data_IF_297674979774
#
_entry.id   IF_297674979774
#
_cell.length_a   1.000
_cell.length_b   1.000
_cell.length_c   1.000
_cell.angle_alpha   90.00
_cell.angle_beta   90.00
_cell.angle_gamma   90.00
#
_symmetry.space_group_name_H-M   'P 1'
#
loop_
_entity.id
_entity.type
_entity.pdbx_description
1 polymer ?
#
# COMPACT_ATOMS: atom_id res chain seq x y z
N UNK A 1 44.86 -0.72 33.76
CA UNK A 1 43.61 -0.95 32.54
C UNK A 1 43.63 0.34 32.19
N UNK A 2 44.44 -0.19 30.60
CA UNK A 2 44.35 1.29 30.09
C UNK A 2 43.52 1.98 29.46
N UNK A 3 43.17 3.38 29.63
CA UNK A 3 42.25 4.17 28.75
C UNK A 3 42.60 4.29 27.44
N UNK A 4 42.10 3.86 26.77
CA UNK A 4 42.04 4.57 24.95
C UNK A 4 40.58 4.97 24.24
N UNK A 5 39.92 6.45 24.39
CA UNK A 5 38.99 6.46 23.82
C UNK A 5 39.84 7.87 22.98
N UNK A 6 40.21 8.03 21.63
CA UNK A 6 40.61 8.54 20.95
C UNK A 6 40.33 8.03 19.42
N UNK A 7 39.37 8.53 19.09
CA UNK A 7 39.38 9.65 17.53
C UNK A 7 38.34 9.92 16.97
N UNK A 8 37.73 11.20 17.12
CA UNK A 8 37.69 12.18 16.31
C UNK A 8 38.13 12.43 14.81
N UNK A 9 37.60 12.17 13.64
CA UNK A 9 37.75 12.45 12.30
C UNK A 9 36.73 13.23 11.74
N UNK A 10 37.09 14.92 12.14
CA UNK A 10 36.84 15.62 11.38
C UNK A 10 37.81 15.90 9.85
N UNK A 11 37.37 15.74 8.82
CA UNK A 11 38.12 16.16 7.60
C UNK A 11 37.20 16.33 6.49
N UNK A 12 36.40 17.97 6.87
CA UNK A 12 36.04 18.28 5.78
C UNK A 12 36.94 19.26 5.03
N UNK A 13 37.63 19.23 3.93
CA UNK A 13 38.28 19.78 3.14
C UNK A 13 37.71 20.37 1.92
N UNK A 14 37.46 20.89 1.65
CA UNK A 14 38.09 22.28 0.57
C UNK A 14 38.47 21.25 -0.81
N UNK A 15 37.25 22.36 -1.93
CA UNK A 15 37.64 22.54 -2.92
C UNK A 15 38.23 22.28 -4.19
N UNK A 16 38.20 21.91 -5.36
CA UNK A 16 39.07 22.33 -6.50
C UNK A 16 38.58 21.88 -7.26
N UNK A 17 37.81 22.37 -8.76
CA UNK A 17 38.74 23.03 -10.17
C UNK A 17 38.04 21.94 -11.19
N UNK A 18 37.45 21.87 -11.95
CA UNK A 18 37.04 21.79 -13.15
C UNK A 18 38.25 21.96 -13.76
N UNK A 19 38.26 21.19 -14.80
CA UNK A 19 38.89 21.67 -16.43
C UNK A 19 38.24 21.47 -17.66
N UNK A 20 37.76 22.44 -18.39
CA UNK A 20 37.58 22.27 -19.74
C UNK A 20 37.30 20.82 -20.52
N UNK A 21 36.14 21.53 -21.34
CA UNK A 21 35.87 20.45 -22.81
C UNK A 21 36.65 20.58 -23.72
N UNK A 22 36.42 19.87 -24.53
CA UNK A 22 37.05 19.38 -26.02
C UNK A 22 35.97 19.10 -26.95
N UNK A 23 35.31 20.52 -27.91
CA UNK A 23 34.95 20.17 -28.96
C UNK A 23 35.29 18.85 -29.82
N UNK A 24 34.63 18.06 -30.46
CA UNK A 24 34.53 16.93 -31.45
C UNK A 24 33.63 16.80 -31.83
N UNK A 25 32.74 16.78 -33.12
CA UNK A 25 31.98 15.56 -33.95
C UNK A 25 30.50 14.85 -34.12
N UNK A 26 29.56 15.83 -34.29
CA UNK A 26 28.28 15.26 -34.51
C UNK A 26 28.31 14.05 -35.03
N UNK A 27 27.42 13.64 -33.93
CA UNK A 27 26.19 11.83 -34.25
C UNK A 27 25.00 12.47 -33.94
N UNK A 28 24.49 12.82 -35.57
CA UNK A 28 23.11 13.70 -34.80
C UNK A 28 22.21 11.70 -35.09
N UNK A 29 21.61 11.88 -33.64
CA UNK A 29 20.86 11.14 -32.76
C UNK A 29 19.48 11.92 -32.87
N UNK A 30 18.96 11.31 -33.80
CA UNK A 30 17.34 11.73 -34.40
C UNK A 30 16.87 11.79 -32.79
N UNK A 31 16.53 12.52 -32.23
CA UNK A 31 15.88 12.56 -30.87
C UNK A 31 14.79 12.63 -31.33
N UNK A 32 13.70 11.65 -31.80
CA UNK A 32 12.12 11.45 -31.73
C UNK A 32 11.68 12.31 -30.98
N UNK A 33 10.89 13.55 -31.21
CA UNK A 33 10.27 14.31 -30.83
C UNK A 33 8.96 13.60 -29.64
N UNK A 34 9.33 13.25 -28.79
CA UNK A 34 7.65 12.72 -27.83
C UNK A 34 7.22 14.44 -27.53
N UNK A 35 6.29 14.16 -28.68
CA UNK A 35 4.91 14.81 -28.81
C UNK A 35 4.02 14.67 -27.38
N UNK A 36 4.11 15.17 -26.73
CA UNK A 36 3.61 15.59 -25.14
C UNK A 36 2.10 15.19 -25.47
N UNK A 37 1.25 14.22 -25.49
CA UNK A 37 -0.02 14.06 -25.67
C UNK A 37 -1.06 14.59 -24.35
N UNK A 38 -0.89 15.88 -24.46
CA UNK A 38 -2.19 16.72 -23.74
C UNK A 38 -3.60 16.48 -24.40
N UNK A 39 -3.66 15.34 -24.33
CA UNK A 39 -5.51 15.11 -24.32
C UNK A 39 -5.69 13.41 -23.15
N UNK A 40 -5.88 14.29 -22.22
CA UNK A 40 -6.41 13.48 -21.26
C UNK A 40 -7.44 12.62 -21.41
N UNK A 41 -7.68 11.88 -22.55
CA UNK A 41 -9.17 11.06 -22.30
C UNK A 41 -8.74 9.61 -22.58
N UNK A 42 -8.20 9.40 -21.13
CA UNK A 42 -7.92 8.05 -21.39
C UNK A 42 -7.66 7.21 -19.47
N UNK A 43 -8.35 7.36 -18.87
CA UNK A 43 -8.68 7.00 -17.29
C UNK A 43 -8.29 5.65 -17.51
N UNK A 44 -7.26 5.60 -17.03
CA UNK A 44 -7.11 3.56 -16.83
C UNK A 44 -7.98 3.47 -15.49
N UNK A 45 -9.10 2.59 -15.96
CA UNK A 45 -10.16 2.40 -14.88
C UNK A 45 -8.82 1.17 -14.14
N UNK A 46 -8.11 0.97 -13.01
CA UNK A 46 -8.24 0.04 -11.68
C UNK A 46 -8.58 -0.70 -12.38
N UNK A 47 -8.12 -2.36 -12.80
CA UNK A 47 -8.64 -3.25 -12.65
C UNK A 47 -9.36 -3.66 -11.19
N UNK A 48 -10.78 -3.64 -11.12
CA UNK A 48 -11.98 -4.46 -10.03
C UNK A 48 -11.48 -5.45 -10.51
N UNK A 49 -10.72 -6.20 -9.68
CA UNK A 49 -10.73 -7.55 -10.39
C UNK A 49 -9.73 -8.37 -9.95
N UNK A 50 -8.97 -8.77 -8.75
CA UNK A 50 -8.02 -9.51 -8.29
C UNK A 50 -9.10 -10.86 -7.79
N UNK A 51 -8.71 -11.32 -8.55
CA UNK A 51 -8.73 -13.34 -8.20
C UNK A 51 -9.02 -13.76 -6.82
N UNK A 52 -10.00 -14.88 -6.39
CA UNK A 52 -10.49 -15.33 -5.08
C UNK A 52 -9.47 -15.87 -4.02
N UNK A 53 -8.53 -14.87 -3.39
CA UNK A 53 -7.76 -15.00 -2.52
C UNK A 53 -8.54 -15.56 -1.16
N UNK A 54 -9.21 -16.25 -0.92
CA UNK A 54 -10.02 -15.95 0.48
C UNK A 54 -9.87 -14.54 1.34
N UNK A 55 -10.49 -14.00 0.69
CA UNK A 55 -10.14 -12.15 1.17
C UNK A 55 -11.12 -11.95 2.48
N UNK A 56 -10.41 -11.83 3.43
CA UNK A 56 -11.07 -11.34 4.93
C UNK A 56 -11.63 -10.30 4.84
N UNK A 57 -13.23 -10.14 4.74
CA UNK A 57 -14.16 -8.81 4.83
C UNK A 57 -14.40 -8.29 6.13
N UNK A 58 -13.70 -7.37 6.18
CA UNK A 58 -13.72 -6.16 7.69
C UNK A 58 -14.95 -5.73 7.77
N UNK A 59 -15.66 -6.10 8.61
CA UNK A 59 -16.91 -4.61 8.95
C UNK A 59 -16.48 -3.40 9.41
N UNK A 60 -16.78 -1.69 8.85
CA UNK A 60 -15.73 -0.49 9.25
C UNK A 60 -16.26 -0.24 10.91
N UNK A 61 -17.85 -0.85 11.11
CA UNK A 61 -18.28 -0.26 11.91
C UNK A 61 -18.40 -0.79 13.09
N UNK A 62 -18.23 -2.30 13.40
CA UNK A 62 -17.28 -3.14 14.58
C UNK A 62 -16.19 -3.72 14.41
N UNK A 63 -15.27 -3.90 13.65
CA UNK A 63 -14.36 -4.39 12.81
C UNK A 63 -14.25 -6.40 13.07
N UNK A 64 -15.79 -7.16 12.70
CA UNK A 64 -16.15 -8.03 12.62
C UNK A 64 -15.28 -8.75 11.08
N UNK A 65 -14.60 -9.43 11.11
CA UNK A 65 -13.74 -10.43 9.77
C UNK A 65 -15.20 -11.27 9.69
N UNK A 66 -15.93 -11.02 8.23
CA UNK A 66 -16.37 -12.30 7.78
C UNK A 66 -15.22 -13.17 7.55
N UNK A 67 -15.83 -14.67 7.54
CA UNK A 67 -14.77 -15.92 7.25
C UNK A 67 -15.45 -17.09 6.42
N UNK A 68 -16.39 -17.14 5.90
CA UNK A 68 -17.28 -17.92 5.09
C UNK A 68 -16.91 -18.31 4.14
N UNK A 69 -16.85 -19.62 3.66
CA UNK A 69 -17.01 -20.58 2.93
C UNK A 69 -16.91 -19.87 1.44
N UNK A 70 -17.95 -18.78 1.23
CA UNK A 70 -18.60 -18.63 0.01
C UNK A 70 -17.91 -16.50 -0.22
N UNK A 71 -17.30 -16.40 -1.28
CA UNK A 71 -17.46 -15.23 -1.51
C UNK A 71 -17.97 -14.53 -0.95
N UNK A 72 -18.12 -12.72 -1.07
CA UNK A 72 -18.48 -11.80 0.01
C UNK A 72 -19.46 -11.35 -1.02
N UNK A 73 -18.95 -11.41 -2.13
CA UNK A 73 -19.57 -10.94 -3.98
C UNK A 73 -20.88 -11.52 -3.81
N UNK A 74 -20.75 -13.08 -3.95
CA UNK A 74 -21.85 -13.66 -4.21
C UNK A 74 -22.91 -13.67 -3.03
N UNK A 75 -22.74 -13.16 -1.87
CA UNK A 75 -23.87 -13.18 -0.70
C UNK A 75 -24.97 -12.07 -1.18
N UNK A 76 -26.37 -12.66 -1.11
CA UNK A 76 -27.36 -11.41 -0.67
C UNK A 76 -27.02 -10.43 -0.14
N UNK A 77 -27.74 -9.38 -0.92
CA UNK A 77 -27.97 -7.60 -0.72
C UNK A 77 -28.39 -7.37 0.63
N UNK A 78 -29.01 -8.74 1.11
CA UNK A 78 -29.80 -8.53 2.75
C UNK A 78 -28.94 -8.72 3.72
N UNK A 79 -27.68 -9.58 3.71
CA UNK A 79 -26.71 -9.42 4.56
C UNK A 79 -26.27 -8.29 5.37
N UNK A 80 -26.51 -8.87 6.39
CA UNK A 80 -26.37 -8.31 7.77
C UNK A 80 -24.92 -8.61 8.17
N UNK A 81 -24.35 -7.66 9.09
CA UNK A 81 -23.40 -8.06 10.26
C UNK A 81 -23.74 -8.14 11.51
N UNK A 82 -23.58 -9.46 12.17
CA UNK A 82 -24.30 -10.12 12.97
C UNK A 82 -24.31 -9.77 14.13
N UNK A 83 -22.50 -8.46 14.30
CA UNK A 83 -22.74 -7.89 15.64
C UNK A 83 -23.37 -6.36 15.62
N UNK A 84 -23.01 -5.77 14.56
CA UNK A 84 -23.69 -4.22 14.95
C UNK A 84 -24.87 -3.78 13.48
N UNK A 85 -25.25 -5.03 12.77
CA UNK A 85 -26.35 -4.94 11.90
C UNK A 85 -26.08 -4.23 10.62
N UNK A 86 -25.33 -3.60 10.25
CA UNK A 86 -24.61 -3.25 9.08
C UNK A 86 -25.01 -3.48 8.07
N UNK A 87 -25.44 -2.50 7.09
CA UNK A 87 -25.39 -3.32 5.70
C UNK A 87 -24.05 -4.49 5.01
N UNK A 88 -24.02 -4.81 4.32
CA UNK A 88 -23.04 -5.42 3.28
C UNK A 88 -21.85 -4.35 2.88
N UNK A 89 -22.75 -2.85 2.12
CA UNK A 89 -21.72 -2.11 1.48
C UNK A 89 -20.64 -1.36 2.54
N UNK A 90 -21.01 -1.58 3.88
CA UNK A 90 -20.03 -1.68 5.11
C UNK A 90 -19.00 -2.23 5.47
N UNK A 91 -18.96 -3.13 4.37
CA UNK A 91 -17.54 -4.26 4.56
C UNK A 91 -16.66 -3.89 3.55
N UNK A 92 -15.65 -4.30 3.85
CA UNK A 92 -14.19 -3.53 3.31
C UNK A 92 -12.95 -5.00 3.76
N UNK A 93 -11.93 -4.62 2.60
CA UNK A 93 -10.94 -6.03 2.17
C UNK A 93 -10.22 -6.16 3.31
N UNK A 94 -9.67 -6.44 4.38
CA UNK A 94 -8.87 -6.81 5.13
C UNK A 94 -7.78 -6.40 5.41
N UNK A 95 -7.16 -5.55 5.73
CA UNK A 95 -5.68 -5.26 4.99
C UNK A 95 -5.03 -5.60 6.63
N UNK A 96 -5.58 -6.19 7.82
CA UNK A 96 -4.59 -5.80 8.72
C UNK A 96 -3.61 -7.60 8.46
N UNK A 97 -2.31 -8.05 9.50
CA UNK A 97 -1.94 -8.99 9.40
C UNK A 97 -1.91 -9.37 10.95
N UNK A 98 -2.96 -9.26 11.63
CA UNK A 98 -3.24 -10.11 13.06
C UNK A 98 -3.92 -11.84 12.48
N UNK A 99 -4.08 -11.86 12.06
CA UNK A 99 -5.34 -12.75 11.23
C UNK A 99 -4.29 -13.94 10.65
N UNK A 100 -3.33 -14.99 11.49
CA UNK A 100 -2.88 -15.98 11.26
C UNK A 100 -3.52 -17.26 10.81
N UNK A 101 -4.66 -17.33 10.48
CA UNK A 101 -5.41 -18.32 10.25
C UNK A 101 -6.83 -17.83 10.04
N UNK A 102 -7.84 -18.57 11.71
CA UNK A 102 -9.36 -18.30 11.29
C UNK A 102 -9.24 -17.12 12.07
N UNK A 103 -10.14 -16.01 11.79
CA UNK A 103 -10.33 -14.71 12.57
C UNK A 103 -10.71 -15.19 13.92
N UNK A 104 -10.01 -14.59 14.81
CA UNK A 104 -10.72 -14.58 16.23
C UNK A 104 -11.74 -12.96 16.41
N UNK A 105 -13.14 -13.46 15.93
CA UNK A 105 -14.24 -12.29 16.41
C UNK A 105 -14.62 -12.06 17.69
N UNK A 106 -13.80 -12.27 18.82
CA UNK A 106 -13.77 -11.42 20.19
C UNK A 106 -13.81 -10.14 20.12
N UNK A 107 -14.96 -9.58 21.32
CA UNK A 107 -14.94 -7.79 21.37
C UNK A 107 -13.73 -7.83 21.42
N UNK A 108 -12.56 -7.66 22.20
CA UNK A 108 -11.45 -7.12 22.55
C UNK A 108 -10.65 -7.16 21.03
N UNK A 109 -10.87 -8.47 20.56
CA UNK A 109 -9.83 -8.30 19.31
C UNK A 109 -10.70 -7.19 18.15
N UNK A 110 -11.77 -7.15 18.30
CA UNK A 110 -12.94 -5.96 16.89
C UNK A 110 -12.47 -4.89 17.07
N UNK A 111 -12.55 -4.41 18.48
CA UNK A 111 -11.97 -3.35 18.63
C UNK A 111 -10.60 -2.96 18.30
N UNK A 112 -9.68 -3.52 18.53
CA UNK A 112 -8.35 -3.30 18.20
C UNK A 112 -8.30 -3.40 16.94
N UNK A 113 -8.67 -4.07 16.17
CA UNK A 113 -8.72 -4.05 14.34
C UNK A 113 -9.56 -2.14 13.57
N UNK A 114 -10.43 -2.16 14.51
CA UNK A 114 -11.36 -1.13 14.69
C UNK A 114 -10.64 0.51 14.96
N UNK A 115 -9.80 0.19 15.98
CA UNK A 115 -9.14 1.57 16.39
C UNK A 115 -7.79 1.57 15.40
N UNK A 116 -7.19 0.52 14.85
CA UNK A 116 -6.19 0.23 14.27
C UNK A 116 -6.44 0.21 12.63
N UNK A 117 -7.97 0.51 12.32
CA UNK A 117 -8.09 0.66 10.95
C UNK A 117 -7.63 -0.22 9.92
N UNK A 118 -8.03 -1.29 9.80
CA UNK A 118 -7.21 -2.07 9.07
C UNK A 118 -7.64 -2.82 8.06
N UNK A 119 -8.75 -1.47 7.36
CA UNK A 119 -9.68 -1.26 5.90
C UNK A 119 -9.49 -0.17 5.34
#
# INVERSE_FOLDING_TARGET
MATMFAQRQTAFVDTRVAPKAPVLAAARSRQAVQTQALFGFGGAKAPAGAAPTTQYMICIDCGYIYDGSQEFKSLPGSYKCPVCSSPKNRFKAYKGTDVKGKPNNAPATMKKRKDAKQW
#
